data_IF_363394328657
#
_entry.id   IF_363394328657
#
_cell.length_a   1.000
_cell.length_b   1.000
_cell.length_c   1.000
_cell.angle_alpha   90.00
_cell.angle_beta   90.00
_cell.angle_gamma   90.00
#
_symmetry.space_group_name_H-M   'P 1'
#
loop_
_entity.id
_entity.type
_entity.pdbx_description
1 polymer ?
#
# COMPACT_ATOMS: atom_id res chain seq x y z
N UNK A 1 -15.91 5.11 18.32
CA UNK A 1 -16.44 6.29 18.70
C UNK A 1 -17.10 7.31 19.13
N UNK A 2 -16.98 8.00 20.14
CA UNK A 2 -17.95 8.64 20.74
C UNK A 2 -19.04 9.89 19.73
N UNK A 3 -20.29 9.70 20.00
CA UNK A 3 -20.85 10.97 19.14
C UNK A 3 -20.93 12.01 18.74
N UNK A 4 -19.95 12.88 20.05
CA UNK A 4 -19.66 14.48 19.89
C UNK A 4 -18.40 14.10 19.47
N UNK A 5 -17.29 13.07 19.03
CA UNK A 5 -16.04 13.36 18.25
C UNK A 5 -16.93 13.46 17.05
N UNK A 6 -17.82 12.24 16.65
CA UNK A 6 -18.08 12.40 14.98
C UNK A 6 -18.81 13.32 14.51
N UNK A 7 -19.19 13.89 15.66
CA UNK A 7 -20.08 15.36 14.97
C UNK A 7 -19.18 16.05 14.62
N UNK A 8 -18.02 16.42 15.37
CA UNK A 8 -17.03 17.43 15.20
C UNK A 8 -16.18 16.73 13.87
N UNK A 9 -15.82 15.96 14.14
CA UNK A 9 -14.89 15.72 12.64
C UNK A 9 -15.91 15.59 11.41
N UNK A 10 -17.48 15.70 11.12
CA UNK A 10 -18.07 16.00 9.81
C UNK A 10 -18.26 17.13 9.92
N UNK A 11 -18.14 18.16 10.47
CA UNK A 11 -18.23 19.57 10.70
C UNK A 11 -16.69 20.32 10.01
N UNK A 12 -15.73 19.66 10.60
CA UNK A 12 -14.55 20.20 9.94
C UNK A 12 -14.69 19.77 8.50
N UNK A 13 -14.81 17.90 8.17
CA UNK A 13 -14.96 18.14 6.72
C UNK A 13 -15.72 18.66 5.68
N UNK A 14 -16.77 19.15 6.33
CA UNK A 14 -17.93 20.10 5.29
C UNK A 14 -17.40 21.45 5.04
N UNK A 15 -16.34 21.94 5.87
CA UNK A 15 -15.53 23.07 6.02
C UNK A 15 -14.44 23.05 5.41
N UNK A 16 -13.93 22.19 5.10
CA UNK A 16 -13.06 21.63 3.86
C UNK A 16 -13.73 21.73 2.21
N UNK A 17 -14.43 20.91 2.15
CA UNK A 17 -15.12 20.99 1.21
C UNK A 17 -15.94 22.28 0.74
N UNK A 18 -16.55 22.66 1.36
CA UNK A 18 -17.01 24.14 1.34
C UNK A 18 -16.22 25.47 0.59
N UNK A 19 -15.11 24.76 1.26
CA UNK A 19 -13.31 25.68 1.26
C UNK A 19 -13.32 25.78 -0.36
N UNK A 20 -13.46 26.95 -0.66
CA UNK A 20 -12.93 26.98 -2.97
C UNK A 20 -11.71 28.30 -2.77
N UNK A 21 -10.48 27.63 -2.89
CA UNK A 21 -9.07 28.47 -2.80
C UNK A 21 -9.50 29.19 -4.23
N UNK A 22 -8.61 30.46 -4.19
CA UNK A 22 -9.20 31.69 -5.09
C UNK A 22 -7.63 31.13 -6.16
N UNK A 23 -7.46 32.17 -7.13
CA UNK A 23 -6.58 31.83 -8.18
C UNK A 23 -5.03 32.29 -7.76
N UNK A 24 -4.10 31.65 -8.41
CA UNK A 24 -2.69 32.55 -8.10
C UNK A 24 -2.34 33.48 -8.51
N UNK A 25 -3.39 34.18 -9.62
CA UNK A 25 -3.11 35.73 -10.16
C UNK A 25 -4.46 36.45 -9.29
N UNK A 26 -4.98 35.81 -7.77
CA UNK A 26 -5.92 37.29 -6.98
C UNK A 26 -5.18 37.84 -6.47
N UNK A 27 -5.75 38.63 -5.78
CA UNK A 27 -5.70 39.94 -4.92
C UNK A 27 -4.71 39.08 -4.03
N UNK A 28 -3.58 39.96 -3.94
CA UNK A 28 -2.32 39.60 -2.29
C UNK A 28 -3.01 39.40 -0.81
N UNK A 29 -3.84 40.12 -0.62
CA UNK A 29 -5.19 40.11 0.07
C UNK A 29 -5.92 38.71 0.12
N UNK A 30 -6.41 38.87 -0.57
CA UNK A 30 -7.24 37.43 -0.83
C UNK A 30 -6.55 36.47 -0.57
N UNK A 31 -5.44 36.27 -1.44
CA UNK A 31 -4.23 35.26 -1.23
C UNK A 31 -3.94 34.59 0.33
N UNK A 32 -3.73 35.58 0.70
CA UNK A 32 -3.19 35.54 2.34
C UNK A 32 -4.48 35.31 3.39
N UNK A 33 -5.36 35.47 2.88
CA UNK A 33 -7.15 35.01 3.64
C UNK A 33 -7.48 33.89 3.52
N UNK A 34 -7.38 33.51 2.09
CA UNK A 34 -7.21 32.25 1.63
C UNK A 34 -6.41 30.98 2.10
N UNK A 35 -5.05 31.05 2.02
CA UNK A 35 -3.94 30.48 3.50
C UNK A 35 -3.88 30.50 4.58
N UNK A 36 -4.74 31.47 4.96
CA UNK A 36 -4.68 31.66 6.96
C UNK A 36 -6.07 31.01 7.18
N UNK A 37 -7.37 30.95 6.32
CA UNK A 37 -8.51 30.13 6.44
C UNK A 37 -8.18 28.73 5.93
N UNK A 38 -7.48 28.02 5.27
CA UNK A 38 -7.73 26.75 5.15
C UNK A 38 -6.30 26.54 6.07
N UNK A 39 -5.52 26.73 5.94
CA UNK A 39 -4.98 26.73 7.56
C UNK A 39 -5.32 26.19 8.67
N UNK A 40 -6.46 27.11 9.11
CA UNK A 40 -7.17 26.47 10.58
C UNK A 40 -7.96 25.73 9.82
N UNK A 41 -8.61 25.58 9.11
CA UNK A 41 -9.64 24.53 8.37
C UNK A 41 -8.82 22.83 8.78
N UNK A 42 -7.98 23.03 8.02
CA UNK A 42 -6.74 21.70 7.93
C UNK A 42 -6.20 21.54 9.17
N UNK A 43 -6.18 22.11 10.12
CA UNK A 43 -5.64 22.26 11.77
C UNK A 43 -6.72 21.46 12.22
N UNK A 44 -7.68 22.07 12.20
CA UNK A 44 -8.82 21.24 13.17
C UNK A 44 -9.19 20.23 12.38
N UNK A 45 -9.70 19.86 11.33
CA UNK A 45 -9.74 18.33 10.75
C UNK A 45 -8.51 17.32 11.32
N UNK A 46 -7.20 17.31 11.10
CA UNK A 46 -6.41 16.71 12.16
C UNK A 46 -6.07 16.76 13.09
N UNK A 47 -6.97 17.43 14.73
CA UNK A 47 -6.88 17.59 15.10
C UNK A 47 -7.92 16.32 15.51
N UNK A 48 -9.33 16.68 15.42
CA UNK A 48 -10.62 15.66 15.65
C UNK A 48 -10.36 14.78 14.60
N UNK A 49 -9.89 14.27 13.86
CA UNK A 49 -9.92 13.21 12.70
C UNK A 49 -8.45 11.92 13.14
N UNK A 50 -7.59 12.75 13.81
CA UNK A 50 -6.26 12.07 14.67
C UNK A 50 -6.88 11.28 16.37
N UNK A 51 -8.28 11.46 16.55
CA UNK A 51 -8.80 10.81 17.42
C UNK A 51 -9.53 9.79 16.96
N UNK A 52 -9.68 9.50 15.38
CA UNK A 52 -10.61 8.41 15.47
C UNK A 52 -9.60 7.06 15.85
N UNK A 53 -10.22 5.92 16.01
CA UNK A 53 -10.64 4.28 16.59
C UNK A 53 -9.58 3.76 15.70
N UNK A 54 -9.89 3.97 14.08
CA UNK A 54 -8.93 3.07 13.11
C UNK A 54 -7.70 3.93 12.96
N UNK A 55 -6.55 3.04 12.97
CA UNK A 55 -5.04 3.30 13.41
C UNK A 55 -4.69 3.40 12.16
N UNK A 56 -4.95 2.96 10.78
CA UNK A 56 -5.01 3.30 9.76
C UNK A 56 -5.06 4.84 9.26
N UNK A 57 -6.33 4.80 9.39
CA UNK A 57 -7.03 6.24 9.61
C UNK A 57 -6.30 7.63 10.28
N UNK A 58 -5.86 7.04 11.07
CA UNK A 58 -4.93 8.12 12.29
C UNK A 58 -3.75 8.06 11.48
N UNK A 59 -3.18 7.23 11.31
CA UNK A 59 -1.67 7.59 11.12
C UNK A 59 -1.68 8.55 9.58
N UNK A 60 -2.94 8.53 8.92
CA UNK A 60 -2.83 9.22 7.20
C UNK A 60 -2.59 10.32 7.74
N UNK A 61 -3.70 10.57 8.87
CA UNK A 61 -4.28 12.54 9.02
C UNK A 61 -3.23 12.92 10.04
N UNK A 62 -2.05 11.72 11.48
CA UNK A 62 -0.74 12.36 11.56
C UNK A 62 0.13 12.79 10.47
N UNK A 63 0.17 12.79 9.07
CA UNK A 63 1.20 12.63 8.33
C UNK A 63 0.52 13.85 7.76
N UNK A 64 -0.40 14.38 7.35
CA UNK A 64 -1.03 15.80 6.98
C UNK A 64 -0.23 16.77 7.35
N UNK A 65 0.60 18.04 6.33
CA UNK A 65 1.13 18.88 6.92
C UNK A 65 0.29 19.90 7.01
N UNK A 66 -0.21 20.84 8.21
CA UNK A 66 -0.71 21.80 8.16
C UNK A 66 -0.36 23.34 7.71
N UNK A 67 1.35 23.28 7.44
CA UNK A 67 1.65 24.53 7.03
C UNK A 67 1.94 24.43 5.89
N UNK A 68 0.77 25.41 5.66
CA UNK A 68 0.80 25.89 4.51
C UNK A 68 0.99 27.47 4.06
N UNK A 69 1.71 27.62 3.23
CA UNK A 69 2.53 29.61 3.35
C UNK A 69 2.08 29.85 1.98
N UNK A 70 1.42 29.15 1.11
CA UNK A 70 1.56 29.54 -0.51
C UNK A 70 0.30 29.06 -1.26
N UNK A 71 0.01 30.10 -2.02
CA UNK A 71 -1.67 29.47 -2.39
C UNK A 71 -1.08 27.90 -3.28
N UNK A 72 -0.24 27.40 -3.50
CA UNK A 72 0.36 25.97 -4.51
C UNK A 72 -0.02 25.28 -3.62
N UNK A 73 0.70 25.93 -1.96
CA UNK A 73 0.71 24.45 -1.07
C UNK A 73 -0.95 24.13 -0.79
N UNK A 74 -1.79 25.06 -0.97
CA UNK A 74 -3.23 25.18 -0.20
C UNK A 74 -3.80 23.90 -1.23
N UNK A 75 -3.41 24.12 -2.29
CA UNK A 75 -4.22 23.10 -3.60
C UNK A 75 -3.36 21.80 -3.12
N UNK A 76 -2.06 21.44 -2.97
CA UNK A 76 -1.23 20.50 -2.81
C UNK A 76 -1.93 19.39 -1.55
N UNK A 77 -2.01 20.53 -0.57
CA UNK A 77 -2.34 19.90 0.32
C UNK A 77 -4.15 19.58 0.42
N UNK A 78 -4.90 20.15 -0.41
CA UNK A 78 -5.98 19.83 -0.25
C UNK A 78 -6.00 18.65 -1.09
N UNK A 79 -5.44 18.14 -2.68
CA UNK A 79 -5.54 17.10 -3.64
C UNK A 79 -5.07 15.82 -1.85
N UNK A 80 -3.82 16.31 -1.49
CA UNK A 80 -3.51 14.59 -0.68
C UNK A 80 -5.20 14.41 0.57
N UNK A 81 -5.23 15.68 1.03
CA UNK A 81 -6.28 15.03 2.01
C UNK A 81 -7.76 15.08 1.68
N UNK A 82 -8.12 14.87 -0.01
CA UNK A 82 -9.17 14.71 -0.06
C UNK A 82 -9.94 13.19 -0.26
N UNK A 83 -9.02 12.31 -0.54
CA UNK A 83 -8.71 10.85 -0.16
C UNK A 83 -8.66 10.61 1.33
N UNK A 84 -8.11 10.99 2.49
CA UNK A 84 -8.67 10.77 3.53
C UNK A 84 -9.73 11.06 4.04
N UNK A 85 -10.33 12.08 3.47
CA UNK A 85 -11.64 13.17 3.96
C UNK A 85 -12.40 11.57 3.43
N UNK A 86 -12.21 11.07 2.56
CA UNK A 86 -13.24 10.00 1.78
C UNK A 86 -13.75 8.82 2.54
N UNK A 87 -12.11 8.47 2.66
CA UNK A 87 -12.07 7.08 3.66
C UNK A 87 -11.95 7.52 5.20
N UNK A 88 -12.27 8.66 5.72
CA UNK A 88 -13.13 8.66 7.17
C UNK A 88 -14.63 8.83 6.63
N UNK A 89 -15.52 9.64 5.65
CA UNK A 89 -16.51 9.96 5.09
C UNK A 89 -16.69 7.99 5.47
N UNK A 90 -16.65 6.82 4.38
CA UNK A 90 -16.75 5.21 4.38
C UNK A 90 -16.82 5.38 5.99
N UNK A 91 -16.35 5.38 6.65
CA UNK A 91 -15.72 5.00 8.35
C UNK A 91 -16.84 5.42 8.89
N UNK A 92 -17.37 6.52 8.86
CA UNK A 92 -18.17 7.41 9.62
C UNK A 92 -20.09 6.36 9.65
N UNK A 93 -20.32 6.43 8.03
CA UNK A 93 -21.17 6.31 7.49
C UNK A 93 -22.00 4.55 6.89
N UNK A 94 -20.92 4.15 6.78
CA UNK A 94 -20.95 2.37 6.19
C UNK A 94 -20.93 1.91 7.43
N UNK A 95 -22.00 1.08 7.73
CA UNK A 95 -22.11 -0.55 9.08
C UNK A 95 -21.22 -1.40 8.41
N UNK A 96 -20.24 -1.51 7.34
CA UNK A 96 -19.74 -2.46 7.31
C UNK A 96 -18.48 -1.70 6.63
N UNK A 97 -18.01 -1.06 7.06
CA UNK A 97 -16.47 -0.22 6.60
C UNK A 97 -15.57 -1.39 7.25
N UNK A 98 -15.20 -2.54 6.55
CA UNK A 98 -14.23 -3.03 6.75
C UNK A 98 -13.70 -1.40 5.83
N UNK A 99 -11.90 -1.16 6.12
CA UNK A 99 -11.19 -0.66 6.09
C UNK A 99 -10.75 -1.54 4.66
N UNK A 100 -11.60 -0.88 3.45
CA UNK A 100 -10.71 -1.33 2.31
C UNK A 100 -9.33 -0.38 2.92
N UNK A 101 -8.62 -1.23 3.10
CA UNK A 101 -6.79 -0.77 3.41
C UNK A 101 -6.84 -1.27 2.02
N UNK A 102 -6.69 0.31 1.70
CA UNK A 102 -6.02 0.51 0.20
C UNK A 102 -5.06 -0.72 -0.07
N UNK A 103 -5.10 -0.95 -1.26
CA UNK A 103 -4.47 -2.27 -1.73
C UNK A 103 -2.86 -2.11 -1.72
N UNK A 104 -2.25 -1.51 -0.75
CA UNK A 104 -0.74 -1.26 -0.50
C UNK A 104 -0.77 -2.13 0.84
N UNK A 105 -1.05 -3.92 0.95
CA UNK A 105 -0.46 -5.05 1.40
C UNK A 105 -0.59 -5.68 -0.15
N UNK A 106 0.97 -5.79 -0.43
CA UNK A 106 1.72 -6.40 -1.80
C UNK A 106 0.79 -7.53 -1.91
N UNK A 107 0.97 -8.65 -0.54
CA UNK A 107 0.18 -9.94 -0.31
C UNK A 107 -0.95 -9.90 0.48
N UNK A 108 -2.42 -10.30 0.10
CA UNK A 108 -3.49 -10.13 0.71
C UNK A 108 -3.49 -11.24 2.22
N UNK A 109 -3.78 -10.48 3.37
CA UNK A 109 -3.88 -10.94 4.72
C UNK A 109 -4.94 -12.53 4.56
N UNK A 110 -5.91 -12.59 3.88
CA UNK A 110 -6.68 -13.99 3.39
C UNK A 110 -5.78 -14.58 2.84
N UNK A 111 -5.11 -14.49 2.25
CA UNK A 111 -3.87 -16.08 1.55
C UNK A 111 -3.27 -15.92 2.88
N UNK A 112 -2.02 -15.38 3.87
CA UNK A 112 -1.90 -15.93 4.70
C UNK A 112 -2.36 -16.47 5.54
N UNK A 113 -3.36 -15.98 6.29
CA UNK A 113 -4.43 -16.81 6.96
C UNK A 113 -4.59 -17.85 6.50
N UNK A 114 -5.28 -17.82 5.26
CA UNK A 114 -4.98 -19.35 4.67
C UNK A 114 -3.76 -20.43 4.64
N UNK A 115 -2.85 -19.55 5.09
CA UNK A 115 -1.33 -20.29 5.25
C UNK A 115 -1.28 -20.89 6.22
N UNK A 116 -1.49 -19.95 7.08
CA UNK A 116 -1.53 -20.40 8.57
C UNK A 116 -2.27 -21.37 9.15
N UNK A 117 -3.45 -21.88 8.56
CA UNK A 117 -4.76 -22.89 8.83
C UNK A 117 -4.54 -24.45 7.98
N UNK A 118 -3.60 -24.20 6.99
CA UNK A 118 -2.89 -25.31 6.36
C UNK A 118 -2.15 -26.30 7.62
N UNK A 119 -2.56 -27.62 7.87
CA UNK A 119 -1.64 -28.81 8.22
C UNK A 119 -1.37 -29.43 7.55
N UNK A 120 0.25 -29.91 6.66
CA UNK A 120 0.95 -30.19 5.84
C UNK A 120 1.91 -31.25 6.62
N UNK A 121 1.92 -32.62 6.55
CA UNK A 121 3.15 -33.20 7.01
C UNK A 121 4.37 -33.46 6.60
N UNK A 122 4.29 -32.42 4.93
CA UNK A 122 5.55 -32.62 4.78
C UNK A 122 6.27 -30.93 4.05
N UNK A 123 5.54 -30.38 4.74
CA UNK A 123 6.34 -28.58 4.40
C UNK A 123 5.48 -28.20 5.78
N UNK A 124 6.82 -27.18 6.11
CA UNK A 124 6.17 -26.27 7.20
C UNK A 124 6.65 -24.94 6.33
N UNK A 125 5.43 -24.03 6.50
CA UNK A 125 4.79 -23.14 5.96
C UNK A 125 5.75 -21.87 6.65
N UNK A 126 5.96 -21.61 7.90
CA UNK A 126 6.40 -20.54 9.06
C UNK A 126 7.47 -19.50 7.92
N UNK A 127 8.19 -20.13 7.18
CA UNK A 127 8.87 -18.92 6.46
C UNK A 127 8.45 -18.69 5.45
N UNK A 128 7.58 -19.27 4.80
CA UNK A 128 6.55 -18.49 3.23
C UNK A 128 5.79 -17.43 3.87
N UNK A 129 5.18 -17.71 5.54
CA UNK A 129 4.58 -16.96 5.64
C UNK A 129 4.70 -15.63 6.14
N UNK A 130 6.44 -15.66 7.28
CA UNK A 130 6.95 -14.70 7.58
C UNK A 130 7.88 -13.76 6.03
N UNK A 131 8.16 -14.69 4.84
CA UNK A 131 8.44 -14.10 3.99
C UNK A 131 7.34 -12.68 3.15
N UNK A 132 5.99 -13.38 3.15
CA UNK A 132 4.61 -12.60 2.83
C UNK A 132 4.54 -11.70 3.76
N UNK A 133 4.51 -11.83 5.40
CA UNK A 133 4.64 -10.66 6.05
C UNK A 133 5.74 -9.28 5.87
N UNK A 134 6.56 -10.08 6.17
CA UNK A 134 8.14 -8.63 5.68
C UNK A 134 7.94 -8.47 4.71
N UNK A 135 7.21 -9.06 2.71
CA UNK A 135 6.93 -8.06 1.92
C UNK A 135 6.04 -7.03 2.11
N UNK A 136 4.81 -7.19 2.81
CA UNK A 136 3.59 -6.52 3.09
C UNK A 136 4.38 -5.29 4.06
N UNK A 137 5.57 -5.71 4.93
CA UNK A 137 5.65 -4.73 6.14
C UNK A 137 6.76 -3.66 5.23
N UNK A 138 7.48 -4.23 4.18
CA UNK A 138 8.58 -3.16 3.34
C UNK A 138 7.65 -2.45 2.58
N UNK A 139 7.14 -3.19 1.98
CA UNK A 139 6.30 -2.61 0.66
C UNK A 139 5.54 -0.98 1.36
N UNK A 140 4.28 -1.56 2.39
CA UNK A 140 4.14 0.03 3.25
C UNK A 140 5.31 1.20 3.49
N UNK A 141 6.02 0.47 3.83
CA UNK A 141 7.72 1.27 4.28
C UNK A 141 8.09 2.13 2.95
N UNK A 142 7.77 1.94 1.87
CA UNK A 142 8.73 2.09 0.63
C UNK A 142 10.14 1.79 0.51
N UNK A 143 10.11 0.56 1.57
CA UNK A 143 11.34 0.03 1.28
C UNK A 143 11.49 -1.33 0.00
N UNK A 144 11.61 -0.98 -1.35
CA UNK A 144 11.05 -1.40 -2.61
C UNK A 144 12.11 -2.77 -2.83
N UNK A 145 13.44 -1.86 -2.44
CA UNK A 145 14.62 -2.49 -2.78
C UNK A 145 14.35 -4.27 -2.13
N UNK A 146 14.03 -4.15 -0.34
CA UNK A 146 13.53 -5.04 0.06
C UNK A 146 12.71 -6.13 -0.41
N UNK A 147 11.46 -5.35 -0.73
CA UNK A 147 10.50 -6.02 -1.21
C UNK A 147 11.01 -7.25 -2.88
N UNK A 148 11.59 -6.34 -3.52
CA UNK A 148 12.36 -7.32 -5.25
C UNK A 148 12.83 -7.97 -4.20
N UNK A 149 13.62 -7.96 -3.72
CA UNK A 149 14.68 -9.12 -3.10
C UNK A 149 13.80 -9.96 -1.98
N UNK A 150 12.61 -10.24 -2.02
CA UNK A 150 12.40 -10.81 -0.48
C UNK A 150 11.19 -12.06 -1.71
N UNK A 151 10.36 -11.18 -2.58
CA UNK A 151 9.69 -11.69 -3.68
C UNK A 151 10.60 -13.19 -4.40
N UNK A 152 11.80 -11.95 -4.38
CA UNK A 152 13.31 -12.96 -5.23
C UNK A 152 13.52 -14.42 -4.47
N UNK A 153 13.80 -14.25 -2.95
CA UNK A 153 14.09 -15.19 -2.34
C UNK A 153 12.67 -16.40 -2.24
N UNK A 154 11.40 -15.69 -2.38
CA UNK A 154 10.41 -16.14 -2.11
C UNK A 154 10.48 -17.52 -3.14
N UNK A 155 10.52 -16.65 -4.61
CA UNK A 155 10.76 -17.92 -5.56
C UNK A 155 11.30 -18.53 -5.42
N UNK A 156 12.59 -18.58 -4.91
CA UNK A 156 13.57 -19.99 -4.82
C UNK A 156 13.16 -20.49 -3.78
N UNK A 157 12.94 -20.34 -2.81
CA UNK A 157 12.73 -21.07 -1.68
C UNK A 157 11.05 -22.12 -2.18
N UNK A 158 10.03 -21.90 -2.88
CA UNK A 158 8.84 -22.67 -3.07
C UNK A 158 8.89 -23.24 -3.62
N UNK A 159 10.03 -24.02 -5.26
CA UNK A 159 9.87 -24.81 -6.21
C UNK A 159 9.66 -26.74 -5.58
N UNK A 160 10.00 -26.61 -4.26
CA UNK A 160 9.63 -28.22 -3.60
C UNK A 160 8.59 -28.54 -3.35
N UNK A 161 7.63 -27.49 -3.23
CA UNK A 161 6.10 -28.01 -3.15
C UNK A 161 5.96 -28.03 -4.27
N UNK A 162 6.07 -27.66 -5.44
CA UNK A 162 5.78 -28.15 -6.53
C UNK A 162 6.40 -29.58 -7.28
N UNK A 163 7.01 -29.96 -6.27
CA UNK A 163 8.17 -31.39 -7.03
C UNK A 163 8.96 -31.20 -8.15
N UNK A 164 9.68 -29.67 -7.96
CA UNK A 164 10.63 -29.47 -9.20
C UNK A 164 11.71 -28.76 -7.97
N UNK A 165 12.51 -28.70 -8.92
CA UNK A 165 14.04 -28.09 -8.70
C UNK A 165 14.45 -26.40 -8.79
N UNK A 166 13.69 -26.08 -9.28
CA UNK A 166 13.81 -24.38 -9.42
C UNK A 166 12.46 -23.95 -9.98
N UNK A 167 12.51 -22.83 -10.27
CA UNK A 167 11.32 -22.02 -10.32
C UNK A 167 10.95 -21.93 -12.07
N UNK A 168 12.01 -22.25 -12.81
CA UNK A 168 11.86 -22.44 -13.86
C UNK A 168 10.97 -23.70 -14.57
N UNK A 169 11.25 -24.68 -13.43
CA UNK A 169 10.59 -25.64 -13.96
C UNK A 169 9.02 -25.56 -13.79
N UNK A 170 8.76 -24.71 -12.24
CA UNK A 170 7.30 -24.66 -11.79
C UNK A 170 6.79 -23.91 -12.99
N UNK A 171 7.08 -22.84 -13.49
CA UNK A 171 6.69 -22.23 -14.66
C UNK A 171 6.60 -23.47 -15.73
N UNK A 172 7.28 -23.82 -16.06
CA UNK A 172 7.26 -24.60 -17.45
C UNK A 172 5.90 -25.88 -17.51
N UNK A 173 6.16 -26.52 -15.78
CA UNK A 173 4.77 -27.42 -15.13
C UNK A 173 3.65 -26.90 -15.13
N UNK A 174 3.57 -25.72 -15.12
CA UNK A 174 2.15 -24.57 -15.09
C UNK A 174 1.58 -24.98 -16.04
N UNK A 175 0.44 -24.50 -15.60
CA UNK A 175 -1.42 -24.75 -17.13
C UNK A 175 -0.78 -23.28 -17.89
N UNK A 176 -1.30 -23.14 -19.07
CA UNK A 176 -1.16 -22.33 -19.84
C UNK A 176 -1.14 -21.05 -19.40
N UNK A 177 -2.41 -20.87 -18.82
CA UNK A 177 -2.90 -19.55 -18.06
C UNK A 177 -1.61 -19.18 -17.15
N UNK A 178 -1.17 -19.78 -16.44
CA UNK A 178 -0.77 -19.65 -15.35
C UNK A 178 0.64 -19.50 -15.34
N UNK A 179 1.36 -20.56 -16.66
CA UNK A 179 2.96 -20.31 -17.13
C UNK A 179 3.27 -19.02 -17.44
N UNK A 180 2.25 -18.26 -18.34
CA UNK A 180 2.57 -16.63 -18.78
C UNK A 180 2.43 -15.55 -17.39
N UNK A 181 1.97 -16.17 -16.96
CA UNK A 181 1.92 -15.21 -15.37
C UNK A 181 2.73 -15.29 -14.46
N UNK A 182 3.47 -16.22 -14.12
CA UNK A 182 4.79 -16.54 -13.17
C UNK A 182 5.54 -16.82 -14.38
N UNK A 183 5.95 -16.60 -15.60
CA UNK A 183 7.01 -16.18 -16.14
C UNK A 183 7.33 -14.76 -16.17
N UNK A 184 6.25 -13.89 -16.04
CA UNK A 184 6.91 -12.75 -15.37
C UNK A 184 7.17 -12.21 -14.12
N UNK A 185 6.80 -13.28 -12.82
CA UNK A 185 8.13 -13.51 -12.23
C UNK A 185 9.59 -13.84 -12.24
N UNK A 186 9.81 -14.66 -13.36
CA UNK A 186 11.12 -15.73 -13.57
C UNK A 186 11.75 -14.74 -13.90
N UNK A 187 11.10 -14.20 -15.43
CA UNK A 187 12.07 -13.20 -16.30
C UNK A 187 12.26 -11.65 -15.58
N UNK A 188 11.13 -10.89 -15.88
CA UNK A 188 11.37 -9.58 -15.54
C UNK A 188 11.45 -9.06 -13.65
N UNK A 189 10.56 -9.98 -13.09
CA UNK A 189 10.87 -9.61 -11.41
C UNK A 189 12.22 -10.05 -11.04
N UNK A 190 12.79 -10.78 -11.45
CA UNK A 190 13.83 -11.81 -11.29
C UNK A 190 14.90 -10.88 -11.55
N UNK A 191 15.06 -9.99 -12.80
CA UNK A 191 15.88 -9.16 -13.71
C UNK A 191 15.78 -7.67 -12.62
N UNK A 192 15.02 -7.44 -12.30
CA UNK A 192 14.98 -6.21 -11.59
C UNK A 192 15.29 -6.78 -10.07
N UNK A 193 15.27 -7.83 -9.43
CA UNK A 193 15.80 -7.48 -8.13
C UNK A 193 17.21 -8.15 -8.13
N UNK A 194 17.50 -8.76 -9.55
CA UNK A 194 19.50 -8.94 -9.81
C UNK A 194 19.81 -7.52 -10.05
N UNK A 195 19.36 -6.41 -10.77
CA UNK A 195 19.46 -4.84 -10.98
C UNK A 195 20.10 -4.21 -10.03
N UNK A 196 19.23 -4.25 -8.58
CA UNK A 196 19.37 -3.59 -7.62
C UNK A 196 19.83 -4.08 -6.60
N UNK A 197 20.34 -5.22 -6.85
CA UNK A 197 21.57 -6.55 -6.12
C UNK A 197 22.77 -6.47 -6.44
N UNK A 198 23.03 -5.91 -7.54
CA UNK A 198 24.13 -6.31 -7.98
C UNK A 198 24.74 -4.78 -8.81
N UNK A 199 24.11 -3.80 -8.96
CA UNK A 199 24.44 -2.68 -9.10
C UNK A 199 26.05 -1.82 -8.06
N UNK A 200 26.75 -1.48 -8.47
CA UNK A 200 28.14 -0.98 -8.18
C UNK A 200 27.69 0.29 -7.76
N UNK A 201 27.53 1.29 -6.66
CA UNK A 201 27.83 2.49 -6.61
C UNK A 201 27.80 3.57 -7.79
N UNK A 202 26.78 4.68 -7.97
CA UNK A 202 27.39 5.76 -9.09
C UNK A 202 27.02 6.92 -8.67
N UNK A 203 27.73 8.12 -9.65
CA UNK A 203 27.60 9.47 -9.31
C UNK A 203 26.23 10.00 -9.08
N UNK A 204 24.75 9.35 -9.58
CA UNK A 204 23.54 9.16 -9.17
C UNK A 204 22.70 8.26 -9.30
N UNK A 205 21.96 8.09 -8.23
CA UNK A 205 21.46 6.48 -8.35
C UNK A 205 19.90 6.73 -8.27
N UNK A 206 19.00 5.70 -8.64
CA UNK A 206 17.73 6.11 -8.87
C UNK A 206 17.15 4.88 -7.76
N UNK A 207 16.19 5.18 -7.15
CA UNK A 207 15.19 3.72 -6.23
C UNK A 207 14.49 3.07 -6.81
N UNK A 208 14.41 2.06 -6.84
CA UNK A 208 13.02 1.29 -7.41
C UNK A 208 11.72 2.06 -6.93
N UNK A 209 11.17 2.40 -7.57
CA UNK A 209 9.75 2.90 -6.97
C UNK A 209 8.81 1.92 -7.26
N UNK A 210 7.52 2.42 -6.79
CA UNK A 210 6.36 1.01 -6.71
C UNK A 210 5.87 1.23 -7.87
N UNK A 211 6.08 1.31 -9.22
CA UNK A 211 5.80 1.35 -10.13
C UNK A 211 6.36 0.05 -10.78
N UNK A 212 7.45 -0.24 -10.48
CA UNK A 212 8.60 -1.39 -10.86
C UNK A 212 8.21 -2.74 -10.24
N UNK A 213 7.54 -2.72 -9.20
CA UNK A 213 6.87 -3.85 -8.52
C UNK A 213 5.70 -4.24 -8.67
N UNK A 214 4.51 -3.11 -8.68
CA UNK A 214 3.20 -3.08 -8.76
C UNK A 214 2.67 -4.19 -10.17
N UNK A 215 3.62 -4.22 -11.04
CA UNK A 215 2.79 -5.22 -12.07
C UNK A 215 2.95 -6.68 -11.84
N UNK A 216 3.68 -7.19 -10.86
CA UNK A 216 4.12 -8.18 -10.58
C UNK A 216 2.91 -9.03 -9.21
N UNK A 217 2.10 -7.82 -8.75
CA UNK A 217 1.37 -8.06 -7.42
C UNK A 217 0.34 -9.34 -7.73
N UNK A 218 -0.23 -9.14 -8.99
CA UNK A 218 -1.48 -10.11 -9.25
C UNK A 218 -0.77 -11.41 -9.53
N UNK A 219 0.48 -11.49 -10.32
CA UNK A 219 1.10 -12.65 -10.16
C UNK A 219 1.78 -13.45 -9.48
N UNK A 220 2.31 -12.79 -7.90
CA UNK A 220 2.54 -13.54 -6.86
C UNK A 220 1.27 -13.93 -5.96
N UNK A 221 -0.06 -12.90 -6.57
CA UNK A 221 -1.07 -13.54 -5.21
C UNK A 221 -1.81 -15.46 -6.04
N UNK A 222 -1.57 -15.12 -7.73
CA UNK A 222 -1.81 -16.23 -8.49
C UNK A 222 -0.74 -17.32 -7.95
N UNK A 223 0.39 -17.26 -7.75
CA UNK A 223 1.58 -18.15 -7.13
C UNK A 223 1.42 -18.63 -6.02
N UNK A 224 0.58 -17.74 -5.10
CA UNK A 224 0.59 -18.14 -3.59
C UNK A 224 -0.53 -19.07 -3.38
N UNK A 225 -1.79 -18.79 -4.46
CA UNK A 225 -2.96 -19.46 -4.66
C UNK A 225 -2.73 -20.89 -5.25
N UNK A 226 -1.78 -21.25 -6.17
CA UNK A 226 -1.25 -22.46 -6.34
C UNK A 226 -0.52 -23.11 -6.04
N UNK A 227 0.22 -22.45 -4.49
CA UNK A 227 0.80 -23.20 -3.60
C UNK A 227 -0.44 -24.05 -2.35
N UNK A 228 -1.26 -22.82 -2.12
CA UNK A 228 -2.51 -23.03 -1.49
C UNK A 228 -3.35 -24.64 -2.01
N UNK A 229 -3.30 -24.23 -3.36
CA UNK A 229 -4.12 -25.71 -4.30
C UNK A 229 -3.15 -26.89 -3.88
N UNK A 230 -1.87 -26.87 -3.92
CA UNK A 230 -0.87 -27.96 -3.71
C UNK A 230 -1.10 -28.96 -2.88
N UNK A 231 -1.07 -27.67 -1.62
CA UNK A 231 -0.61 -28.36 0.09
C UNK A 231 -2.22 -28.86 0.61
N UNK A 232 -3.35 -28.45 -0.36
CA UNK A 232 -4.49 -28.70 0.23
C UNK A 232 -4.92 -30.36 -0.44
N UNK A 233 -4.40 -30.73 -1.46
CA UNK A 233 -4.01 -32.07 -2.13
C UNK A 233 -3.64 -33.02 -1.51
#
# INVERSE_FOLDING_TARGET
MNQRLKDKIIESIQRLEDFKPCGPSSDPDEISNVIYVFSIFIKEFKYYASRIDDEFLRKNVEEIDTRVSTIYEVYETFSDVRPIIQDIKDYIWEPSYEIQISNDLYVSKTIITSMLEIQNANFDLKKLVQICNEINSNYQKGNYISVSLLIRALINYIPPIFESKNFQQVVANSSRSVKEILKQLDENLRDIADFHTHQIIRRREELPTKNQLEPYKGNLEILLHEILIKLNQ
#
